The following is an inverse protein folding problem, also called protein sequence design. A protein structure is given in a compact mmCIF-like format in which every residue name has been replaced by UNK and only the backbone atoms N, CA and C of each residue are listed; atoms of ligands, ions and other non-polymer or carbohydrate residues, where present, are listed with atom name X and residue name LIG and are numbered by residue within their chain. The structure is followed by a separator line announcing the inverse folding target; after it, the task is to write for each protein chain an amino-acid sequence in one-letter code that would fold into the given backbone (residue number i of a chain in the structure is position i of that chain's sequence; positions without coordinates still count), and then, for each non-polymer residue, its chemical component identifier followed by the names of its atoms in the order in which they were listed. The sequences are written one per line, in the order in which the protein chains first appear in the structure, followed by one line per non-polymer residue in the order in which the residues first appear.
data_IF_273985897161
#
_entry.id   IF_273985897161
#
_cell.length_a   1.000
_cell.length_b   1.000
_cell.length_c   1.000
_cell.angle_alpha   90.00
_cell.angle_beta   90.00
_cell.angle_gamma   90.00
#
_symmetry.space_group_name_H-M   'P 1'
#
loop_
_entity.id
_entity.type
_entity.pdbx_description
1 polymer ?
#
# COMPACT_ATOMS: atom_id res chain seq x y z
N UNK A 1 2.05 -5.29 9.13
CA UNK A 1 3.31 -4.18 9.96
C UNK A 1 2.91 -4.50 11.57
N UNK A 2 1.87 -4.70 12.09
CA UNK A 2 1.62 -5.05 13.88
C UNK A 2 1.84 -6.62 13.75
N UNK A 3 1.59 -7.40 13.10
CA UNK A 3 2.23 -8.93 13.66
C UNK A 3 3.61 -8.60 13.91
N UNK A 4 4.50 -8.31 12.65
CA UNK A 4 5.88 -7.91 12.75
C UNK A 4 6.63 -7.09 13.80
N UNK A 5 5.50 -6.43 14.22
CA UNK A 5 6.18 -5.72 15.58
C UNK A 5 6.23 -6.31 16.62
N UNK A 6 4.99 -7.10 16.90
CA UNK A 6 5.08 -8.10 18.26
C UNK A 6 5.84 -8.85 17.67
N UNK A 7 6.00 -9.56 17.06
CA UNK A 7 6.65 -11.27 16.97
C UNK A 7 7.83 -11.44 16.44
N UNK A 8 8.46 -9.94 15.61
CA UNK A 8 9.73 -9.66 15.59
C UNK A 8 10.91 -9.35 17.07
N UNK A 9 11.53 -10.20 16.89
CA UNK A 9 12.90 -9.57 18.81
C UNK A 9 13.92 -8.35 17.55
N UNK A 10 14.18 -8.83 16.44
CA UNK A 10 14.71 -8.12 15.92
C UNK A 10 14.36 -6.79 15.25
N UNK A 11 15.42 -5.42 15.20
CA UNK A 11 14.76 -4.50 15.03
C UNK A 11 14.65 -4.31 13.43
N UNK A 12 13.24 -3.98 13.39
CA UNK A 12 13.06 -4.19 11.88
C UNK A 12 12.72 -2.47 11.20
N UNK A 13 12.91 -1.96 9.97
CA UNK A 13 12.87 -0.40 9.95
C UNK A 13 12.08 -0.77 8.42
N UNK A 14 11.08 -0.16 8.61
CA UNK A 14 10.18 0.50 7.81
C UNK A 14 9.23 1.37 6.92
N UNK A 15 8.94 1.41 5.79
CA UNK A 15 8.32 2.37 5.42
C UNK A 15 7.02 2.58 4.79
N UNK A 16 6.38 3.14 4.89
CA UNK A 16 5.22 3.45 4.66
C UNK A 16 4.70 5.01 3.57
N UNK A 17 4.14 4.61 2.30
CA UNK A 17 4.01 5.57 1.32
C UNK A 17 2.77 5.70 0.79
N UNK A 18 2.30 6.54 0.62
CA UNK A 18 1.22 6.95 0.24
C UNK A 18 1.20 8.84 -0.97
N UNK A 19 0.18 8.31 -1.47
CA UNK A 19 0.01 9.59 -2.62
C UNK A 19 -0.35 11.00 -1.79
N UNK A 20 -0.71 11.05 -0.54
CA UNK A 20 -0.50 12.20 0.28
C UNK A 20 -0.44 11.82 1.67
N UNK A 21 -0.21 12.92 2.38
CA UNK A 21 -0.36 13.15 3.86
C UNK A 21 -1.88 12.83 4.54
N UNK A 22 -2.75 13.35 3.76
CA UNK A 22 -4.10 12.80 4.43
C UNK A 22 -4.52 10.89 3.95
N UNK A 23 -3.63 10.51 3.34
CA UNK A 23 -4.07 9.00 3.30
C UNK A 23 -2.75 8.60 4.48
N UNK A 24 -1.64 9.05 4.48
CA UNK A 24 -0.26 8.30 5.46
C UNK A 24 -0.59 8.94 6.70
N UNK A 25 -0.79 9.52 6.86
CA UNK A 25 -0.81 9.87 8.48
C UNK A 25 -2.21 9.54 9.04
N UNK A 26 -3.20 9.32 8.43
CA UNK A 26 -4.33 8.34 9.30
C UNK A 26 -3.72 6.75 9.06
N UNK A 27 -3.36 6.52 8.47
CA UNK A 27 -2.48 4.97 8.48
C UNK A 27 -1.66 4.52 9.76
N UNK A 28 -0.77 5.63 9.75
CA UNK A 28 0.28 5.34 10.93
C UNK A 28 -0.60 5.58 12.52
N UNK A 29 -1.39 6.66 12.25
CA UNK A 29 -2.25 6.59 13.65
C UNK A 29 -3.29 6.15 14.25
N UNK A 30 -3.74 5.30 12.99
CA UNK A 30 -4.84 3.74 13.23
C UNK A 30 -3.74 2.96 13.92
N UNK A 31 -2.13 3.01 13.60
CA UNK A 31 -1.09 1.36 14.15
C UNK A 31 -0.92 2.25 15.11
N UNK A 32 -0.67 3.16 15.40
CA UNK A 32 -0.36 3.75 17.03
C UNK A 32 -1.31 3.78 17.67
N UNK A 33 -2.95 3.94 17.48
CA UNK A 33 -3.73 3.68 18.56
C UNK A 33 -3.65 2.36 19.21
N UNK A 34 -3.61 1.03 17.97
CA UNK A 34 -3.28 -0.01 18.70
C UNK A 34 -2.42 -0.18 19.28
N UNK A 35 -0.93 0.38 19.04
CA UNK A 35 -0.05 -0.27 20.24
C UNK A 35 -0.18 0.79 21.04
N UNK A 36 -0.95 1.70 21.54
CA UNK A 36 -0.74 2.64 22.72
C UNK A 36 -2.53 2.24 23.90
N UNK A 37 -3.64 1.56 23.03
CA UNK A 37 -4.93 0.94 23.59
C UNK A 37 -5.31 0.49 23.75
N UNK A 38 -5.11 -0.68 22.19
CA UNK A 38 -5.46 -1.94 21.87
C UNK A 38 -5.26 -2.76 23.51
N UNK A 39 -5.94 -3.38 24.51
CA UNK A 39 -5.91 -3.95 25.83
C UNK A 39 -5.31 -5.81 25.65
N UNK A 40 -5.85 -5.60 24.60
CA UNK A 40 -4.84 -7.53 24.45
C UNK A 40 -3.39 -7.38 23.95
N UNK A 41 -3.14 -6.38 22.86
CA UNK A 41 -1.42 -6.08 22.73
C UNK A 41 -0.90 -5.87 24.26
N UNK A 42 -1.33 -4.68 24.50
CA UNK A 42 -0.74 -4.34 25.68
C UNK A 42 -0.75 -5.84 27.28
N UNK A 43 -1.85 -6.18 27.49
CA UNK A 43 -1.84 -7.36 27.92
C UNK A 43 -0.71 -8.53 27.80
N UNK A 44 -0.25 -8.62 26.41
CA UNK A 44 0.41 -10.00 25.78
C UNK A 44 1.86 -9.63 25.85
N UNK A 45 1.93 -7.74 24.98
CA UNK A 45 3.19 -7.55 24.74
C UNK A 45 3.54 -6.47 25.69
N UNK A 46 2.99 -6.29 26.35
CA UNK A 46 3.23 -5.23 27.31
C UNK A 46 3.36 -3.41 26.50
N UNK A 47 3.92 -2.33 27.00
CA UNK A 47 4.14 -1.21 26.42
C UNK A 47 5.44 -0.98 25.02
N UNK A 48 4.84 -0.90 23.92
CA UNK A 48 5.92 -1.31 22.68
C UNK A 48 6.74 0.04 22.16
N UNK A 49 5.98 1.15 23.02
CA UNK A 49 6.53 2.96 22.54
C UNK A 49 7.43 3.45 23.16
N UNK A 50 8.53 3.43 22.10
CA UNK A 50 9.75 3.56 22.06
C UNK A 50 10.27 5.88 22.28
N UNK A 51 10.98 5.99 21.86
CA UNK A 51 11.49 7.31 22.48
C UNK A 51 10.76 8.35 21.51
N UNK A 52 10.39 8.00 20.11
CA UNK A 52 10.51 8.34 19.16
C UNK A 52 8.95 8.09 18.59
N UNK A 53 8.00 8.95 18.52
CA UNK A 53 6.58 9.12 18.63
C UNK A 53 5.99 10.15 17.71
N UNK A 54 6.65 10.24 16.80
CA UNK A 54 5.88 11.74 16.20
C UNK A 54 4.50 11.24 15.15
N UNK A 55 4.05 12.50 14.65
CA UNK A 55 2.71 12.02 13.29
C UNK A 55 3.22 11.52 12.40
N UNK A 56 4.47 11.05 11.44
CA UNK A 56 5.12 10.67 10.16
C UNK A 56 6.45 9.38 10.83
N UNK A 57 6.91 9.11 11.87
CA UNK A 57 8.16 8.63 12.36
C UNK A 57 7.66 7.94 13.57
N UNK A 58 7.68 6.59 13.87
CA UNK A 58 7.42 5.75 15.13
C UNK A 58 8.90 4.94 15.65
N UNK A 59 9.09 5.09 16.55
CA UNK A 59 10.21 3.66 16.90
C UNK A 59 9.55 3.23 18.31
N UNK A 60 9.67 1.69 18.50
CA UNK A 60 9.18 0.70 19.37
C UNK A 60 10.48 0.22 20.23
N UNK A 61 10.26 0.43 21.26
CA UNK A 61 11.45 -0.11 22.82
C UNK A 61 12.58 -1.25 21.74
N UNK A 62 12.38 -2.05 20.64
CA UNK A 62 13.08 -3.35 20.22
C UNK A 62 13.55 -2.21 18.86
N UNK A 63 13.81 -1.22 19.25
CA UNK A 63 14.52 0.16 18.07
C UNK A 63 13.75 -0.47 16.36
N UNK A 64 12.51 -0.87 16.53
CA UNK A 64 11.64 -1.15 15.59
C UNK A 64 11.53 0.23 15.09
N UNK A 65 11.03 1.00 13.88
CA UNK A 65 10.94 2.07 13.14
C UNK A 65 9.65 1.77 12.10
N UNK A 66 9.20 2.81 11.68
CA UNK A 66 8.14 2.83 11.36
C UNK A 66 8.21 4.22 10.46
N UNK A 67 8.21 4.76 9.56
CA UNK A 67 8.43 6.17 8.76
C UNK A 67 6.90 6.37 8.08
N UNK A 68 6.34 6.93 7.83
CA UNK A 68 4.99 7.24 7.05
C UNK A 68 5.63 8.66 6.06
N UNK A 69 5.40 8.26 4.46
CA UNK A 69 5.58 9.11 3.63
C UNK A 69 4.82 9.87 2.84
N UNK A 70 4.31 10.91 2.63
CA UNK A 70 3.50 11.21 1.17
C UNK A 70 3.80 11.47 -0.29
N UNK A 71 5.09 10.62 -0.36
CA UNK A 71 5.53 10.89 -1.21
C UNK A 71 6.71 9.68 -2.02
N UNK A 72 6.87 9.11 -2.79
CA UNK A 72 7.81 8.10 -3.10
C UNK A 72 9.48 8.79 -2.87
N UNK A 73 10.12 10.16 -3.38
CA UNK A 73 11.26 10.66 -3.06
C UNK A 73 11.57 10.50 -1.87
N UNK A 74 10.64 10.48 -0.43
CA UNK A 74 10.90 10.70 0.91
C UNK A 74 11.51 9.90 1.22
N UNK A 75 11.35 8.30 0.60
CA UNK A 75 11.72 8.01 1.35
C UNK A 75 13.42 7.24 1.10
N UNK A 76 14.26 8.28 0.14
CA UNK A 76 15.65 8.44 0.35
C UNK A 76 16.52 8.99 1.46
N UNK A 77 15.68 9.99 1.82
CA UNK A 77 16.16 10.55 3.19
C UNK A 77 15.53 10.04 4.47
N UNK A 78 15.23 8.66 4.56
CA UNK A 78 14.57 7.80 5.77
C UNK A 78 15.65 6.81 6.21
N UNK A 79 16.35 6.71 5.49
CA UNK A 79 18.01 5.63 5.49
C UNK A 79 18.65 6.36 6.48
N UNK A 80 18.44 6.39 7.80
CA UNK A 80 19.41 6.62 8.69
C UNK A 80 20.41 5.92 9.39
N UNK A 81 21.57 5.73 9.77
CA UNK A 81 22.52 4.62 10.18
C UNK A 81 22.43 3.71 9.87
N UNK A 82 23.02 3.79 8.07
CA UNK A 82 23.44 2.51 7.63
C UNK A 82 22.50 1.65 6.90
N UNK A 83 21.16 1.79 7.47
CA UNK A 83 20.01 0.61 7.44
C UNK A 83 19.43 0.54 6.32
N UNK A 84 18.87 -0.18 5.39
CA UNK A 84 17.96 -0.12 4.61
C UNK A 84 16.86 -0.42 4.82
N UNK A 85 15.46 -0.42 3.73
CA UNK A 85 14.14 -0.73 4.73
C UNK A 85 14.38 -2.43 4.30
N UNK A 86 13.33 -3.24 5.69
CA UNK A 86 13.17 -4.44 5.69
C UNK A 86 12.06 -4.34 4.81
N UNK A 87 10.71 -3.64 4.98
CA UNK A 87 9.93 -3.43 3.89
C UNK A 87 9.69 -2.06 3.62
N UNK A 88 9.18 -1.56 2.62
CA UNK A 88 8.28 -0.61 1.73
C UNK A 88 7.22 -1.20 1.43
N UNK A 89 6.16 -0.63 2.49
CA UNK A 89 4.48 -0.45 1.88
C UNK A 89 4.24 0.96 0.61
N UNK A 90 3.86 0.45 -0.50
CA UNK A 90 3.28 1.68 -1.23
C UNK A 90 1.58 1.29 -1.24
N UNK A 91 1.38 2.40 -0.91
CA UNK A 91 -0.19 1.89 -0.55
C UNK A 91 -1.00 2.93 -0.83
N UNK A 92 -1.87 3.28 -2.11
CA UNK A 92 -3.06 4.52 -2.91
C UNK A 92 -1.81 5.23 -3.22
N UNK A 93 -0.57 4.59 -3.71
CA UNK A 93 0.30 5.58 -4.10
C UNK A 93 0.64 6.79 -5.24
N UNK A 94 -0.40 6.02 -6.30
CA UNK A 94 -0.88 6.16 -7.29
C UNK A 94 -2.80 7.02 -7.71
N UNK A 95 -3.25 8.22 -7.96
CA UNK A 95 -4.30 8.86 -7.80
C UNK A 95 -4.47 9.47 -9.14
N UNK A 96 -5.90 10.13 -9.30
CA UNK A 96 -6.11 10.51 -10.25
C UNK A 96 -5.12 11.82 -10.95
N UNK A 97 -4.80 12.37 -9.51
CA UNK A 97 -4.05 13.19 -9.88
C UNK A 97 -2.56 13.26 -10.80
N UNK A 98 -2.27 12.26 -9.85
CA UNK A 98 -0.97 12.12 -10.48
C UNK A 98 -0.23 10.92 -11.40
N UNK A 99 -1.39 10.61 -12.27
CA UNK A 99 -1.41 9.85 -13.50
C UNK A 99 -2.02 10.44 -14.39
N UNK A 100 -2.35 11.58 -14.41
CA UNK A 100 -3.01 12.12 -15.61
C UNK A 100 -1.80 12.23 -16.44
N UNK A 101 -0.46 12.68 -16.68
CA UNK A 101 0.26 12.96 -17.75
C UNK A 101 0.94 11.71 -17.99
N UNK A 102 1.47 11.45 -19.17
CA UNK A 102 2.70 10.50 -19.28
C UNK A 102 3.80 10.61 -18.72
N UNK A 103 4.20 12.00 -18.31
CA UNK A 103 5.29 11.80 -17.43
C UNK A 103 4.75 11.91 -16.60
N UNK A 104 4.03 12.48 -15.78
CA UNK A 104 3.51 11.86 -14.38
C UNK A 104 3.75 10.60 -14.42
N UNK A 105 3.19 9.29 -14.80
CA UNK A 105 3.03 8.01 -14.83
C UNK A 105 4.59 7.73 -14.83
N UNK A 106 5.34 8.03 -15.80
CA UNK A 106 6.82 7.44 -16.14
C UNK A 106 7.86 7.79 -15.04
N UNK A 107 7.61 9.56 -14.02
CA UNK A 107 7.97 9.77 -13.19
C UNK A 107 7.71 8.55 -11.86
N UNK A 108 6.50 8.19 -11.61
CA UNK A 108 5.98 7.21 -10.91
C UNK A 108 7.04 6.30 -10.98
N UNK A 109 6.98 5.20 -12.20
CA UNK A 109 7.94 4.51 -12.77
C UNK A 109 9.35 4.48 -12.14
N UNK A 110 9.94 5.56 -12.21
CA UNK A 110 11.31 6.05 -12.06
C UNK A 110 11.39 5.86 -10.68
N UNK A 111 10.72 6.79 -9.89
CA UNK A 111 10.54 6.46 -8.66
C UNK A 111 10.61 4.99 -7.78
N UNK A 112 9.47 4.41 -8.57
CA UNK A 112 9.38 2.85 -7.55
C UNK A 112 11.20 2.51 -8.19
N UNK A 113 11.25 2.29 -9.06
CA UNK A 113 12.20 1.69 -9.53
C UNK A 113 14.14 1.88 -9.14
N UNK A 114 14.07 3.34 -9.12
CA UNK A 114 14.85 3.66 -8.89
C UNK A 114 15.75 4.21 -7.78
N UNK A 115 14.26 5.00 -7.02
CA UNK A 115 14.27 5.13 -5.65
C UNK A 115 13.76 4.21 -4.40
N UNK A 116 12.77 3.36 -4.48
CA UNK A 116 12.16 2.95 -3.67
C UNK A 116 12.34 1.33 -3.69
N UNK A 117 13.00 0.61 -5.10
CA UNK A 117 13.32 -0.93 -4.77
C UNK A 117 14.97 -0.86 -4.05
N UNK A 118 15.84 0.06 -5.01
CA UNK A 118 17.09 0.20 -4.04
C UNK A 118 17.22 0.12 -2.74
N UNK A 119 15.96 1.27 -1.89
CA UNK A 119 16.36 1.65 -0.13
C UNK A 119 15.69 0.11 0.09
N UNK A 120 15.35 -1.17 0.02
CA UNK A 120 15.39 -1.81 0.39
C UNK A 120 16.65 -2.71 0.62
N UNK A 121 16.46 -3.58 1.72
CA UNK A 121 17.31 -4.57 2.34
C UNK A 121 17.96 -5.23 1.07
N UNK A 122 19.52 -5.47 0.32
CA UNK A 122 19.39 -6.80 -0.47
C UNK A 122 19.11 -8.50 -0.35
N UNK A 123 18.72 -8.94 -0.47
CA UNK A 123 18.21 -10.24 -0.53
C UNK A 123 17.05 -10.78 0.57
N UNK A 124 16.89 -9.24 1.35
CA UNK A 124 16.01 -9.88 2.53
C UNK A 124 14.73 -8.81 2.35
N UNK A 125 15.18 -7.43 1.91
CA UNK A 125 14.11 -6.15 1.99
C UNK A 125 12.60 -6.39 1.02
N UNK A 126 11.33 -6.02 1.34
CA UNK A 126 10.57 -6.20 0.80
C UNK A 126 9.66 -5.13 0.22
N UNK A 127 9.09 -5.16 -0.80
CA UNK A 127 8.24 -4.75 -1.36
C UNK A 127 7.01 -4.82 -1.52
N UNK A 128 5.98 -4.41 -0.40
CA UNK A 128 4.30 -4.90 -1.09
C UNK A 128 3.76 -3.34 -1.13
N UNK A 129 2.66 -3.30 -2.43
CA UNK A 129 1.66 -2.54 -3.35
C UNK A 129 0.12 -3.01 -3.03
N UNK A 130 -0.31 -2.09 -2.48
CA UNK A 130 -1.57 -1.87 -2.26
C UNK A 130 -2.07 -0.55 -2.96
N UNK A 131 -3.23 -0.96 -3.87
CA UNK A 131 -4.21 0.15 -4.53
C UNK A 131 -4.76 -0.78 -5.62
N UNK A 132 -5.77 0.14 -6.11
CA UNK A 132 -6.62 -0.12 -7.46
C UNK A 132 -5.72 0.74 -8.88
N UNK A 133 -6.05 0.14 -9.93
CA UNK A 133 -5.39 0.85 -11.10
C UNK A 133 -6.58 1.97 -11.26
N UNK A 134 -5.47 2.85 -11.39
CA UNK A 134 -6.27 4.52 -11.51
C UNK A 134 -6.57 4.87 -13.19
N UNK A 135 -5.52 4.37 -13.62
CA UNK A 135 -5.17 4.57 -15.41
C UNK A 135 -4.45 2.96 -16.40
N UNK A 136 -4.87 3.33 -16.89
CA UNK A 136 -4.90 2.07 -17.99
C UNK A 136 -3.10 1.88 -18.39
N UNK A 137 -2.15 3.19 -18.27
CA UNK A 137 -1.11 3.05 -17.91
C UNK A 137 -0.45 3.21 -16.68
N UNK A 138 -1.07 3.13 -15.73
CA UNK A 138 -0.50 3.04 -14.54
C UNK A 138 0.35 1.98 -13.95
N UNK A 139 1.61 2.29 -13.12
CA UNK A 139 2.42 1.43 -12.54
C UNK A 139 1.66 0.06 -12.22
N UNK A 140 1.12 0.47 -11.25
CA UNK A 140 -0.04 -1.15 -11.07
C UNK A 140 -0.53 -1.70 -12.41
N UNK A 141 -1.36 -0.91 -12.95
CA UNK A 141 -2.06 -1.60 -14.21
C UNK A 141 -0.64 -2.12 -14.95
N UNK A 142 0.49 -1.64 -15.37
CA UNK A 142 1.31 -2.25 -15.78
C UNK A 142 1.71 -3.75 -15.15
N UNK A 143 1.97 -3.61 -13.75
CA UNK A 143 2.27 -4.93 -13.53
C UNK A 143 1.37 -6.02 -13.78
N UNK A 144 0.06 -5.91 -13.53
CA UNK A 144 -1.03 -6.34 -13.82
C UNK A 144 -0.89 -7.52 -15.41
N UNK A 145 -1.01 -6.14 -16.45
CA UNK A 145 -0.53 -6.89 -17.50
C UNK A 145 0.56 -7.60 -18.14
N UNK A 146 2.06 -7.16 -17.18
CA UNK A 146 2.90 -7.79 -17.28
C UNK A 146 2.80 -9.19 -16.83
N UNK A 147 1.74 -9.49 -15.75
CA UNK A 147 1.56 -10.77 -15.06
C UNK A 147 1.17 -11.38 -16.03
N UNK A 148 -0.13 -10.65 -16.13
CA UNK A 148 -1.51 -12.11 -17.37
C UNK A 148 -0.30 -12.37 -18.60
N UNK A 149 0.59 -11.47 -19.17
CA UNK A 149 1.37 -11.92 -20.24
C UNK A 149 2.45 -12.85 -20.14
N UNK A 150 3.23 -12.99 -18.86
CA UNK A 150 4.32 -13.85 -18.33
C UNK A 150 3.65 -15.15 -18.00
N UNK A 151 2.53 -15.41 -17.23
CA UNK A 151 1.33 -16.60 -17.06
C UNK A 151 1.05 -17.06 -18.36
N UNK A 152 0.43 -16.45 -19.31
CA UNK A 152 -0.03 -16.18 -20.58
C UNK A 152 1.25 -17.16 -21.26
N UNK A 153 2.43 -16.74 -21.15
CA UNK A 153 4.08 -17.74 -21.74
C UNK A 153 4.13 -17.95 -21.04
N UNK A 154 4.24 -19.05 -19.74
CA UNK A 154 4.40 -19.96 -18.89
C UNK A 154 5.62 -19.59 -17.88
N UNK A 155 6.40 -18.13 -17.84
CA UNK A 155 7.45 -17.54 -17.34
C UNK A 155 7.03 -17.46 -16.16
N UNK A 156 7.94 -17.28 -15.32
CA UNK A 156 7.93 -16.52 -13.98
C UNK A 156 8.44 -15.12 -14.02
N UNK A 157 7.18 -15.19 -12.91
CA UNK A 157 7.03 -13.57 -12.85
C UNK A 157 7.61 -12.67 -11.44
N UNK A 158 8.52 -11.47 -11.39
CA UNK A 158 8.97 -10.86 -10.05
C UNK A 158 8.09 -10.95 -9.25
N UNK A 159 6.99 -10.65 -9.20
CA UNK A 159 6.10 -10.05 -8.34
C UNK A 159 5.04 -11.13 -8.04
N UNK A 160 4.72 -11.39 -6.63
CA UNK A 160 3.18 -12.19 -6.43
C UNK A 160 2.29 -11.38 -6.33
N UNK A 161 1.32 -11.23 -7.49
CA UNK A 161 0.30 -10.75 -7.46
C UNK A 161 -1.03 -11.52 -7.20
N UNK A 162 -1.87 -10.47 -6.28
CA UNK A 162 -3.48 -11.12 -5.79
C UNK A 162 -4.43 -9.98 -6.29
N UNK A 163 -5.18 -10.62 -6.92
CA UNK A 163 -6.48 -9.66 -7.18
C UNK A 163 -7.66 -9.79 -6.63
N UNK A 164 -8.64 -8.97 -6.20
CA UNK A 164 -9.64 -9.08 -5.25
C UNK A 164 -10.73 -7.98 -6.09
N UNK A 165 -11.54 -8.69 -6.96
CA UNK A 165 -12.38 -8.02 -7.50
C UNK A 165 -13.76 -7.81 -6.61
N UNK A 166 -13.91 -6.74 -6.52
CA UNK A 166 -15.53 -6.44 -6.19
C UNK A 166 -16.90 -7.18 -6.61
N UNK A 167 -16.42 -7.22 -7.89
CA UNK A 167 -17.84 -8.52 -8.56
C UNK A 167 -16.95 -9.45 -8.81
N UNK A 168 -16.89 -10.74 -8.73
CA UNK A 168 -16.43 -11.91 -9.15
C UNK A 168 -17.09 -12.21 -10.62
N UNK A 169 -16.23 -13.38 -10.85
CA UNK A 169 -16.60 -14.10 -12.10
C UNK A 169 -17.53 -14.39 -12.75
N UNK A 170 -18.34 -15.04 -11.76
CA UNK A 170 -19.57 -15.70 -11.18
C UNK A 170 -20.92 -14.33 -11.08
N UNK A 171 -20.58 -13.23 -11.14
CA UNK A 171 -21.26 -12.01 -10.79
C UNK A 171 -21.76 -11.70 -9.12
N UNK A 172 -21.47 -12.58 -8.58
CA UNK A 172 -21.14 -12.64 -7.11
C UNK A 172 -20.66 -11.20 -6.24
N UNK A 173 -21.28 -10.37 -5.80
CA UNK A 173 -20.13 -9.91 -5.04
C UNK A 173 -18.94 -10.54 -3.68
N UNK A 174 -17.77 -9.28 -3.47
CA UNK A 174 -16.77 -10.08 -2.94
C UNK A 174 -17.27 -10.08 -1.32
N UNK A 175 -18.17 -8.90 -1.19
CA UNK A 175 -18.58 -8.91 0.34
C UNK A 175 -20.06 -9.10 0.27
N UNK A 176 -21.11 -9.72 0.18
CA UNK A 176 -22.36 -9.41 0.03
C UNK A 176 -23.16 -9.12 1.19
N UNK A 177 -22.87 -9.04 2.73
CA UNK A 177 -22.99 -8.60 3.72
C UNK A 177 -23.01 -6.97 3.69
N UNK A 178 -21.82 -6.86 3.04
CA UNK A 178 -21.74 -5.42 3.40
C UNK A 178 -21.40 -4.55 1.88
N UNK A 179 -21.36 -5.60 0.93
CA UNK A 179 -21.81 -4.61 -0.52
C UNK A 179 -21.96 -5.62 -1.31
N UNK A 180 -23.53 -5.39 -1.18
CA UNK A 180 -24.43 -6.89 -2.04
C UNK A 180 -24.83 -6.61 -3.18
N UNK A 181 -25.52 -7.18 -3.71
CA UNK A 181 -26.08 -6.79 -5.11
C UNK A 181 -26.80 -5.42 -5.55
N UNK A 182 -27.69 -5.35 -4.31
CA UNK A 182 -28.31 -3.98 -4.22
C UNK A 182 -27.79 -2.49 -4.29
N UNK A 183 -26.84 -3.01 -3.25
CA UNK A 183 -25.85 -1.68 -3.49
C UNK A 183 -25.31 -1.55 -4.19
N UNK A 184 -24.49 -2.50 -5.34
CA UNK A 184 -23.66 -2.44 -6.45
C UNK A 184 -24.68 -2.02 -7.45
N UNK A 185 -26.15 -2.27 -7.85
CA UNK A 185 -26.71 -1.89 -8.65
C UNK A 185 -27.11 -0.65 -8.33
N UNK A 186 -27.49 -0.06 -7.44
CA UNK A 186 -27.76 1.41 -6.59
C UNK A 186 -26.10 2.13 -7.41
N UNK A 187 -25.01 1.66 -6.84
CA UNK A 187 -23.82 2.53 -7.51
C UNK A 187 -23.61 2.66 -8.92
N UNK A 188 -23.60 1.62 -10.00
CA UNK A 188 -23.95 1.19 -10.85
C UNK A 188 -24.46 2.41 -11.76
N UNK A 189 -26.09 2.55 -11.51
CA UNK A 189 -26.98 3.30 -11.81
C UNK A 189 -26.43 4.59 -11.47
N UNK A 190 -25.61 5.22 -10.41
CA UNK A 190 -25.22 6.43 -10.05
C UNK A 190 -24.41 6.87 -11.12
N UNK A 191 -23.47 6.21 -11.42
CA UNK A 191 -22.13 6.14 -12.31
C UNK A 191 -22.75 6.37 -13.96
N UNK A 192 -23.84 5.56 -14.05
CA UNK A 192 -24.22 5.89 -15.33
C UNK A 192 -25.49 6.85 -15.54
N UNK A 193 -26.27 7.10 -14.38
CA UNK A 193 -26.92 8.37 -14.56
C UNK A 193 -26.26 9.81 -14.67
N UNK A 194 -25.14 9.52 -14.02
CA UNK A 194 -23.95 10.97 -14.18
C UNK A 194 -22.95 11.07 -15.04
N UNK A 195 -23.32 9.92 -16.65
CA UNK A 195 -22.45 9.90 -17.54
C UNK A 195 -21.23 9.80 -17.49
N UNK A 196 -20.81 9.22 -16.71
CA UNK A 196 -19.23 8.10 -16.49
C UNK A 196 -19.37 6.66 -15.81
N UNK A 197 -20.01 5.58 -16.32
CA UNK A 197 -20.35 4.67 -16.54
C UNK A 197 -18.53 3.54 -16.12
N UNK A 198 -17.60 4.11 -16.99
CA UNK A 198 -16.23 3.70 -16.89
C UNK A 198 -16.14 3.94 -15.54
N UNK A 199 -16.39 4.63 -14.52
CA UNK A 199 -15.76 5.07 -13.06
C UNK A 199 -15.97 3.92 -12.28
N UNK A 200 -17.44 3.34 -12.53
CA UNK A 200 -17.67 2.03 -11.51
C UNK A 200 -16.96 1.01 -11.80
N UNK A 201 -16.54 1.07 -12.64
CA UNK A 201 -15.72 -0.37 -12.86
C UNK A 201 -13.75 -0.18 -12.84
N UNK A 202 -13.50 1.15 -12.65
CA UNK A 202 -12.26 1.59 -12.20
C UNK A 202 -12.69 1.21 -10.58
N UNK A 203 -13.70 1.62 -9.99
CA UNK A 203 -13.39 1.74 -8.32
C UNK A 203 -14.02 -0.29 -7.99
N UNK A 204 -15.14 -0.49 -8.74
CA UNK A 204 -15.45 -1.84 -8.26
C UNK A 204 -15.16 -3.24 -9.34
#
# INVERSE_FOLDING_TARGET
ILHDFVFTQDPLFYGWVAASSKISVPNLDYIKYHLEYNEKLLYYFGDLKGRKWTEDDIELKNGTKLISKSNLSGIRGGAKLHKRYDLIVLDDFEDENNTITSESRAKISNLVTAVVFPALEPGTGRLRINGTPVHFDSFINNILINYDRSMAAGKDFSWKVITHKAIQDDGTPLWPDWFGHKEMERKKKFYSDSGTPQKFYQEY
#
